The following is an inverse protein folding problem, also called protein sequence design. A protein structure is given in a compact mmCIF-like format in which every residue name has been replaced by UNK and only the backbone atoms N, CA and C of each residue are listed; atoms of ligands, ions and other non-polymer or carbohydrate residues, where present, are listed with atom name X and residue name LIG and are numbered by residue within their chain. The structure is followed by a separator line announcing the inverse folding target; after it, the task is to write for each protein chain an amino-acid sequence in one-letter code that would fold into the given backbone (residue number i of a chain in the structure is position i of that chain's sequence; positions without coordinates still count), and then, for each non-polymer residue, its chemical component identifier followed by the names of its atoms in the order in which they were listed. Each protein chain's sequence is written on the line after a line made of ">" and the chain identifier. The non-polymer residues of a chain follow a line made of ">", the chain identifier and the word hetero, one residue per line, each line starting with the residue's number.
data_IF_345818274154
#
_entry.id   IF_345818274154
#
_cell.length_a   1.000
_cell.length_b   1.000
_cell.length_c   1.000
_cell.angle_alpha   90.00
_cell.angle_beta   90.00
_cell.angle_gamma   90.00
#
_symmetry.space_group_name_H-M   'P 1'
#
loop_
_entity.id
_entity.type
_entity.pdbx_description
1 polymer ?
#
# COMPACT_ATOMS: atom_id res chain seq x y z
N UNK A 1 7.81 18.96 -0.42
CA UNK A 1 6.73 18.31 -1.29
C UNK A 1 6.14 19.30 -1.77
N UNK A 2 6.34 19.17 -3.09
CA UNK A 2 5.87 19.72 -4.08
C UNK A 2 3.85 19.72 -4.06
N UNK A 3 3.23 21.15 -4.07
CA UNK A 3 1.85 20.92 -3.45
C UNK A 3 0.94 20.13 -4.67
N UNK A 4 1.37 20.42 -6.17
CA UNK A 4 0.75 19.77 -6.65
C UNK A 4 0.44 18.14 -6.99
N UNK A 5 1.53 17.50 -6.79
CA UNK A 5 1.68 15.66 -6.45
C UNK A 5 0.74 15.32 -5.25
N UNK A 6 0.73 16.01 -4.57
CA UNK A 6 0.11 16.06 -3.11
C UNK A 6 -1.30 16.01 -3.61
N UNK A 7 -1.72 16.73 -4.01
CA UNK A 7 -3.17 16.94 -4.77
C UNK A 7 -3.97 15.86 -5.23
N UNK A 8 -3.32 15.42 -6.30
CA UNK A 8 -3.34 14.26 -7.29
C UNK A 8 -4.02 13.14 -6.84
N UNK A 9 -2.63 13.01 -5.59
CA UNK A 9 -2.57 11.37 -4.92
C UNK A 9 -4.00 11.75 -4.02
N UNK A 10 -4.54 12.57 -3.34
CA UNK A 10 -5.74 12.91 -2.50
C UNK A 10 -7.03 12.94 -3.55
N UNK A 11 -6.86 13.42 -4.74
CA UNK A 11 -8.08 13.01 -5.07
C UNK A 11 -8.52 11.81 -6.30
N UNK A 12 -7.29 10.78 -6.11
CA UNK A 12 -7.37 9.65 -6.52
C UNK A 12 -7.81 8.28 -5.06
N UNK A 13 -7.79 8.94 -4.06
CA UNK A 13 -8.03 8.31 -3.04
C UNK A 13 -9.39 8.29 -3.01
N UNK A 14 -9.83 9.82 -2.92
CA UNK A 14 -11.29 9.91 -3.08
C UNK A 14 -12.07 9.71 -3.77
N UNK A 15 -11.42 9.44 -5.19
CA UNK A 15 -12.49 9.13 -5.52
C UNK A 15 -12.72 7.76 -5.81
N UNK A 16 -11.73 7.40 -5.49
CA UNK A 16 -11.86 5.50 -5.38
C UNK A 16 -12.56 5.36 -3.68
N UNK A 17 -12.71 6.22 -2.88
CA UNK A 17 -13.51 5.94 -1.48
C UNK A 17 -15.19 6.64 -2.09
N UNK A 18 -15.75 7.47 -2.59
CA UNK A 18 -16.48 7.47 -3.97
C UNK A 18 -17.53 6.48 -4.15
N UNK A 19 -16.48 5.69 -5.15
CA UNK A 19 -16.58 4.61 -5.73
C UNK A 19 -18.30 3.42 -5.11
N UNK A 20 -19.15 3.06 -5.77
CA UNK A 20 -20.34 2.40 -5.10
C UNK A 20 -19.53 1.21 -4.06
N UNK A 21 -19.08 0.73 -4.14
CA UNK A 21 -18.42 -0.67 -3.71
C UNK A 21 -18.42 0.04 -2.07
N UNK A 22 -17.92 1.26 -1.73
CA UNK A 22 -17.60 1.69 -0.48
C UNK A 22 -18.33 2.85 -0.39
N UNK A 23 -20.28 2.18 -0.83
CA UNK A 23 -21.13 3.00 -0.23
C UNK A 23 -21.56 2.66 1.37
N UNK A 24 -21.21 1.84 1.94
CA UNK A 24 -21.46 1.34 2.94
C UNK A 24 -20.44 1.81 4.32
N UNK A 25 -19.53 2.26 3.21
CA UNK A 25 -18.47 3.58 4.69
C UNK A 25 -18.96 4.35 4.68
N UNK A 26 -18.99 4.88 6.13
CA UNK A 26 -19.57 6.41 6.64
C UNK A 26 -18.68 7.64 6.15
N UNK A 27 -19.06 8.70 6.08
CA UNK A 27 -17.93 10.14 5.91
C UNK A 27 -16.72 10.39 6.86
N UNK A 28 -16.90 9.57 8.14
CA UNK A 28 -15.70 9.58 9.31
C UNK A 28 -14.86 8.47 8.88
N UNK A 29 -15.50 7.64 8.47
CA UNK A 29 -14.24 6.59 8.31
C UNK A 29 -13.32 6.85 7.03
N UNK A 30 -14.11 7.19 5.59
CA UNK A 30 -13.77 7.76 4.63
C UNK A 30 -12.61 8.90 4.80
N UNK A 31 -12.91 9.33 5.39
CA UNK A 31 -11.62 11.25 5.89
C UNK A 31 -10.63 10.69 6.83
N UNK A 32 -10.70 9.30 7.55
CA UNK A 32 -9.82 8.65 8.67
C UNK A 32 -9.06 8.09 7.59
N UNK A 33 -9.61 6.81 6.29
CA UNK A 33 -8.55 6.40 5.40
C UNK A 33 -7.93 7.06 4.25
N UNK A 34 -8.71 8.50 3.87
CA UNK A 34 -8.58 9.45 3.52
C UNK A 34 -6.59 9.62 4.19
N UNK A 35 -7.00 10.17 5.50
CA UNK A 35 -5.53 10.71 6.43
C UNK A 35 -4.85 10.13 6.64
N UNK A 36 -5.01 8.68 7.20
CA UNK A 36 -4.03 7.52 7.38
C UNK A 36 -3.26 7.15 6.63
N UNK A 37 -3.73 7.04 5.02
CA UNK A 37 -2.67 6.94 3.92
C UNK A 37 -1.76 8.05 3.52
N UNK A 38 -2.67 9.48 3.75
CA UNK A 38 -2.00 10.27 3.73
C UNK A 38 -0.96 10.43 4.21
N UNK A 39 -0.57 9.99 5.68
CA UNK A 39 0.59 10.05 6.77
C UNK A 39 1.12 9.08 6.39
N UNK A 40 0.53 7.98 6.36
CA UNK A 40 2.04 6.90 5.82
C UNK A 40 2.65 6.93 4.71
N UNK A 41 2.21 7.76 3.75
CA UNK A 41 2.71 8.05 2.12
C UNK A 41 3.74 9.78 2.41
N UNK A 42 3.61 10.01 4.20
CA UNK A 42 4.21 11.18 4.02
C UNK A 42 5.49 11.27 5.47
N UNK A 43 5.06 10.06 6.00
CA UNK A 43 5.80 9.73 6.88
C UNK A 43 7.66 8.79 6.75
N UNK A 44 7.97 9.39 6.75
CA UNK A 44 9.65 8.52 6.54
C UNK A 44 9.89 7.78 7.28
N UNK A 45 9.81 6.05 7.31
CA UNK A 45 10.17 5.57 8.37
C UNK A 45 9.24 3.95 9.02
N UNK A 46 9.55 3.42 9.81
CA UNK A 46 8.83 2.95 10.92
C UNK A 46 7.74 3.85 10.90
N UNK A 47 6.36 3.24 11.33
CA UNK A 47 5.18 4.36 11.55
C UNK A 47 4.25 3.34 13.26
N UNK A 48 4.12 4.04 13.33
CA UNK A 48 3.15 3.67 14.75
C UNK A 48 2.24 4.45 15.56
N UNK A 49 1.10 3.87 16.30
CA UNK A 49 -0.09 5.14 16.59
C UNK A 49 0.31 6.13 16.93
N UNK A 50 1.32 6.21 18.08
CA UNK A 50 1.46 7.09 18.85
C UNK A 50 2.34 8.27 17.91
N UNK A 51 3.36 8.32 16.80
CA UNK A 51 3.77 8.67 15.73
C UNK A 51 2.37 9.16 14.87
N UNK A 52 1.12 8.53 14.32
CA UNK A 52 0.00 9.24 13.78
C UNK A 52 -0.79 9.93 14.60
N UNK A 53 -0.69 9.74 15.86
CA UNK A 53 -1.72 10.39 16.83
C UNK A 53 -0.13 12.40 16.98
N UNK A 54 0.95 12.17 16.40
CA UNK A 54 1.72 13.46 16.60
C UNK A 54 1.20 13.87 15.57
N UNK A 55 1.15 13.38 14.21
CA UNK A 55 1.08 14.14 12.89
C UNK A 55 -0.34 14.03 12.52
N UNK A 56 -1.40 13.82 13.01
CA UNK A 56 -2.46 14.19 12.92
C UNK A 56 -3.31 14.92 14.01
N UNK A 57 -4.65 15.36 13.46
CA UNK A 57 -5.54 16.16 14.50
C UNK A 57 -6.26 15.05 15.31
N UNK A 58 -6.39 13.87 14.96
CA UNK A 58 -6.43 12.46 15.76
C UNK A 58 -5.59 11.94 17.10
N UNK A 59 -5.90 11.85 18.34
CA UNK A 59 -5.36 10.92 19.14
C UNK A 59 -4.85 9.17 18.56
N UNK A 60 -4.00 9.04 19.83
CA UNK A 60 -3.87 7.83 19.14
C UNK A 60 -4.63 6.60 19.72
N UNK A 61 -5.62 6.67 20.51
CA UNK A 61 -6.72 6.34 20.74
C UNK A 61 -7.83 5.98 19.45
N UNK A 62 -8.39 7.30 18.74
CA UNK A 62 -8.85 7.00 17.59
C UNK A 62 -8.15 6.22 16.43
N UNK A 63 -7.16 6.64 16.48
CA UNK A 63 -6.49 5.46 15.15
C UNK A 63 -6.27 4.09 15.32
N UNK A 64 -6.16 3.28 16.82
CA UNK A 64 -6.58 2.37 17.71
C UNK A 64 -8.08 1.70 17.07
N UNK A 65 -8.93 2.53 17.33
CA UNK A 65 -10.25 2.22 17.10
C UNK A 65 -10.52 1.99 15.41
N UNK A 66 -10.08 2.54 14.80
CA UNK A 66 -9.94 2.80 13.07
C UNK A 66 -9.68 1.60 12.97
N UNK A 67 -8.07 1.13 13.28
CA UNK A 67 -7.74 0.35 12.85
C UNK A 67 -8.16 -1.07 13.06
N UNK A 68 -9.05 -1.30 14.32
CA UNK A 68 -9.63 -2.19 14.81
C UNK A 68 -10.83 -2.51 13.53
N UNK A 69 -11.32 -2.03 12.93
CA UNK A 69 -12.47 -2.30 12.35
C UNK A 69 -11.64 -2.51 11.06
N UNK A 70 -12.42 -3.38 9.89
CA UNK A 70 -11.79 -3.74 8.60
C UNK A 70 -11.86 -2.77 7.71
N UNK A 71 -10.76 -3.34 6.57
CA UNK A 71 -11.68 -2.24 5.40
C UNK A 71 -10.84 -3.18 3.94
N UNK A 72 -11.56 -3.45 3.35
CA UNK A 72 -10.99 -3.94 2.17
C UNK A 72 -10.29 -3.20 1.43
N UNK A 73 -8.42 -3.31 1.38
CA UNK A 73 -7.81 -3.03 0.74
C UNK A 73 -7.67 -3.81 -0.43
N UNK A 74 -8.12 -4.53 -1.00
CA UNK A 74 -7.57 -5.26 -1.54
C UNK A 74 -8.35 -4.81 -3.05
N UNK A 75 -9.83 -4.37 -2.42
CA UNK A 75 -10.70 -3.73 -3.56
C UNK A 75 -10.50 -2.80 -4.10
N UNK A 76 -9.79 -1.88 -2.72
CA UNK A 76 -9.41 -0.19 -2.82
C UNK A 76 -8.22 -0.45 -4.03
N UNK A 77 -7.50 -1.21 -3.40
CA UNK A 77 -5.94 -1.47 -4.58
C UNK A 77 -6.03 -1.68 -5.99
N UNK A 78 -7.41 -2.94 -6.28
CA UNK A 78 -7.47 -2.71 -7.53
C UNK A 78 -8.50 -1.27 -8.13
N UNK A 79 -9.50 -1.03 -7.04
CA UNK A 79 -10.03 0.18 -8.14
C UNK A 79 -8.67 1.17 -7.90
N UNK A 80 -7.97 1.86 -7.25
CA UNK A 80 -6.49 2.52 -7.52
C UNK A 80 -5.84 2.17 -8.71
N UNK A 81 -5.51 1.05 -8.87
CA UNK A 81 -4.95 0.09 -10.10
C UNK A 81 -5.28 0.52 -11.18
N UNK A 82 -6.71 0.33 -11.57
CA UNK A 82 -7.49 0.57 -12.85
C UNK A 82 -8.04 1.84 -12.79
N UNK A 83 -7.63 2.59 -12.32
CA UNK A 83 -7.98 4.32 -12.42
C UNK A 83 -6.71 4.68 -13.14
N UNK A 84 -5.46 4.18 -12.79
CA UNK A 84 -3.98 4.51 -13.07
C UNK A 84 -3.45 3.76 -14.00
N UNK A 85 -3.61 2.43 -14.49
CA UNK A 85 -3.16 1.24 -15.85
C UNK A 85 -3.85 1.29 -16.57
N UNK A 86 -3.55 1.08 -17.55
CA UNK A 86 -3.87 0.78 -19.00
C UNK A 86 -4.25 -0.63 -18.86
N UNK A 87 -4.71 -1.17 -19.62
CA UNK A 87 -5.03 -2.29 -20.38
C UNK A 87 -4.29 -3.60 -20.47
N UNK A 88 -3.05 -2.98 -20.73
CA UNK A 88 -1.99 -3.72 -20.97
C UNK A 88 -1.08 -3.90 -19.91
N UNK A 89 -1.46 -4.85 -18.88
CA UNK A 89 -0.56 -4.73 -18.13
C UNK A 89 -0.02 -6.43 -17.07
N UNK A 90 0.91 -6.34 -16.68
CA UNK A 90 1.78 -7.57 -15.64
C UNK A 90 1.56 -7.35 -13.96
N UNK A 91 1.04 -8.44 -13.47
CA UNK A 91 1.28 -8.44 -12.24
C UNK A 91 2.50 -9.61 -11.81
N UNK A 92 3.11 -8.39 -10.93
CA UNK A 92 4.46 -9.12 -10.63
C UNK A 92 4.27 -9.83 -8.88
N UNK A 93 4.67 -10.96 -8.44
CA UNK A 93 4.31 -11.58 -7.41
C UNK A 93 5.86 -11.68 -6.59
N UNK A 94 6.02 -11.23 -5.11
CA UNK A 94 7.23 -11.11 -4.84
C UNK A 94 6.91 -11.77 -3.21
N UNK A 95 7.21 -13.24 -2.90
CA UNK A 95 6.76 -13.87 -1.53
C UNK A 95 7.80 -13.46 -0.85
N UNK A 96 8.13 -12.89 0.07
CA UNK A 96 8.99 -12.37 1.31
C UNK A 96 8.66 -12.66 3.25
N UNK A 97 9.82 -13.11 2.90
CA UNK A 97 10.02 -13.71 4.53
C UNK A 97 10.03 -12.28 5.60
N UNK A 98 9.08 -11.76 6.84
CA UNK A 98 9.73 -11.03 7.83
C UNK A 98 9.74 -11.54 8.64
N UNK A 99 11.09 -11.67 9.65
CA UNK A 99 11.46 -12.09 11.02
C UNK A 99 10.40 -11.44 11.81
N UNK A 100 9.93 -12.24 12.51
CA UNK A 100 9.25 -11.48 13.87
C UNK A 100 8.84 -12.32 15.12
N UNK A 101 9.48 -11.30 16.19
CA UNK A 101 9.73 -12.19 17.67
C UNK A 101 8.54 -11.56 18.13
N UNK A 102 7.90 -13.04 19.44
CA UNK A 102 6.91 -12.27 20.12
C UNK A 102 5.78 -13.44 19.55
N UNK A 103 4.73 -13.45 20.62
CA UNK A 103 3.74 -14.87 20.80
C UNK A 103 2.28 -14.02 20.08
N UNK A 104 2.06 -12.55 20.06
CA UNK A 104 0.91 -12.02 20.01
C UNK A 104 1.02 -11.81 18.55
N UNK A 105 1.63 -11.55 17.53
CA UNK A 105 1.93 -11.48 16.07
C UNK A 105 0.82 -13.17 15.77
N UNK A 106 -0.26 -12.20 15.21
CA UNK A 106 -1.49 -13.44 14.36
C UNK A 106 -0.91 -13.59 12.86
N UNK A 107 -1.23 -14.98 12.35
CA UNK A 107 -0.94 -15.30 11.02
C UNK A 107 0.53 -15.93 10.90
N UNK A 108 1.68 -15.87 12.16
CA UNK A 108 2.91 -16.26 12.13
C UNK A 108 2.34 -18.11 11.92
N UNK A 109 3.82 -18.58 11.02
CA UNK A 109 3.94 -19.48 11.01
C UNK A 109 5.32 -19.61 10.60
N UNK A 110 5.77 -21.29 9.93
CA UNK A 110 7.13 -21.70 9.37
C UNK A 110 7.00 -21.22 8.00
N UNK A 111 7.70 -20.06 7.34
CA UNK A 111 7.70 -20.05 5.69
C UNK A 111 9.37 -19.78 5.70
N UNK A 112 9.38 -20.03 3.92
CA UNK A 112 10.52 -20.16 3.28
C UNK A 112 11.72 -18.89 3.49
N UNK A 113 12.89 -18.55 3.76
CA UNK A 113 13.24 -17.40 4.00
C UNK A 113 14.45 -18.15 3.27
N UNK A 114 14.79 -17.37 1.80
CA UNK A 114 15.35 -16.79 0.79
C UNK A 114 16.71 -17.13 1.50
N UNK A 115 16.98 -16.16 2.18
CA UNK A 115 18.30 -15.72 2.64
C UNK A 115 18.64 -17.06 3.60
N UNK A 116 18.24 -17.54 4.54
CA UNK A 116 18.50 -18.80 5.22
C UNK A 116 18.29 -20.01 4.47
N UNK A 117 18.14 -19.93 3.17
CA UNK A 117 17.01 -21.55 2.56
C UNK A 117 16.86 -22.54 3.58
N UNK A 118 16.01 -21.89 4.16
CA UNK A 118 15.15 -22.88 5.14
C UNK A 118 13.83 -22.25 5.99
N UNK A 119 13.05 -23.21 5.60
CA UNK A 119 11.48 -22.36 6.88
C UNK A 119 11.64 -22.06 8.08
N UNK A 120 12.03 -20.56 8.43
CA UNK A 120 11.98 -19.79 9.23
C UNK A 120 10.36 -19.82 10.21
N UNK A 121 10.45 -19.91 11.57
CA UNK A 121 9.39 -18.81 11.94
C UNK A 121 9.23 -17.30 11.95
N UNK A 122 8.35 -17.08 11.46
CA UNK A 122 7.60 -15.85 11.21
C UNK A 122 6.16 -15.02 10.71
N UNK A 123 6.68 -14.32 9.65
CA UNK A 123 5.22 -14.01 8.87
C UNK A 123 6.11 -14.23 7.15
N UNK A 124 4.80 -15.01 6.39
CA UNK A 124 5.05 -14.99 5.09
C UNK A 124 3.86 -13.51 4.67
N UNK A 125 4.80 -12.54 3.75
CA UNK A 125 4.41 -11.43 3.05
C UNK A 125 4.11 -11.87 1.60
N UNK A 126 3.42 -11.95 1.00
CA UNK A 126 3.13 -11.93 -0.72
C UNK A 126 2.91 -10.45 -1.03
N UNK A 127 3.81 -9.67 -1.73
CA UNK A 127 3.48 -8.61 -2.43
C UNK A 127 3.16 -8.56 -3.63
N UNK A 128 1.95 -7.83 -3.75
CA UNK A 128 1.63 -7.96 -5.58
C UNK A 128 1.78 -6.52 -5.87
N UNK A 129 2.67 -6.07 -7.34
CA UNK A 129 2.77 -5.36 -7.92
C UNK A 129 2.18 -5.32 -9.46
N UNK A 130 1.08 -4.56 -9.69
CA UNK A 130 0.66 -4.21 -11.18
C UNK A 130 1.58 -3.44 -11.74
N UNK A 131 1.75 -3.90 -12.97
CA UNK A 131 2.94 -2.52 -13.91
C UNK A 131 2.38 -2.54 -15.40
N UNK A 132 2.49 -1.43 -15.87
CA UNK A 132 1.70 -0.99 -17.51
C UNK A 132 3.14 -1.26 -18.30
N UNK A 133 2.50 -2.14 -19.17
CA UNK A 133 3.54 -2.59 -20.23
C UNK A 133 3.88 -1.49 -21.16
N UNK A 134 3.47 -0.22 -21.24
CA UNK A 134 3.44 0.77 -22.04
C UNK A 134 4.65 1.59 -21.77
N UNK A 135 4.15 2.10 -20.31
CA UNK A 135 5.40 2.97 -19.28
C UNK A 135 6.26 1.74 -19.43
N UNK A 136 6.82 0.70 -19.44
CA UNK A 136 8.17 -0.25 -19.46
C UNK A 136 8.81 -0.17 -20.99
N UNK A 137 7.72 0.17 -22.24
CA UNK A 137 8.62 0.51 -23.37
C UNK A 137 8.73 1.76 -23.72
N UNK A 138 8.09 2.62 -22.70
CA UNK A 138 9.28 3.76 -22.95
C UNK A 138 10.54 4.47 -22.39
N UNK A 139 10.45 3.61 -20.89
CA UNK A 139 12.39 3.28 -20.07
C UNK A 139 12.99 2.34 -20.78
N UNK A 140 12.54 1.38 -21.56
CA UNK A 140 13.82 0.72 -22.17
C UNK A 140 13.77 1.00 -23.89
N UNK A 141 13.37 1.55 -24.22
CA UNK A 141 13.66 2.35 -25.91
C UNK A 141 14.86 3.32 -25.56
N UNK A 142 15.92 2.81 -25.05
CA UNK A 142 16.97 3.64 -26.00
C UNK A 142 17.70 2.14 -26.17
N UNK A 143 17.83 2.13 -27.46
CA UNK A 143 18.33 1.32 -28.21
C UNK A 143 20.05 2.45 -28.59
N UNK A 144 20.75 1.94 -27.58
CA UNK A 144 21.82 2.48 -27.69
C UNK A 144 22.75 2.20 -28.72
N UNK A 145 23.04 2.99 -29.64
CA UNK A 145 23.64 2.83 -31.05
C UNK A 145 25.08 2.11 -30.81
N UNK A 146 24.93 0.77 -31.47
CA UNK A 146 25.86 0.08 -31.74
C UNK A 146 26.56 0.63 -32.75
N UNK A 147 27.08 1.74 -33.08
CA UNK A 147 27.98 2.50 -34.06
C UNK A 147 29.37 1.13 -34.14
N UNK A 148 29.58 0.65 -35.33
CA UNK A 148 30.77 -0.20 -35.79
C UNK A 148 31.65 -0.03 -34.82
#
# INVERSE_FOLDING_TARGET
>A
MTSKVNQCVKYLIIGTLQNKVFSSLNKARKDFILNVLWYILSIKGKINFTQLGRYSANCEQTHRIHFEQEFDFLTFNKLVSEQIIGKDRIVAFDPTYIPKLGKQTYGRGRFLSGSAKAAKWGLGICGFAVIDIKTIQHSIIKPGKLQV
#
